data_IF_085328020043
#
_entry.id   IF_085328020043
#
_cell.length_a   1.000
_cell.length_b   1.000
_cell.length_c   1.000
_cell.angle_alpha   90.00
_cell.angle_beta   90.00
_cell.angle_gamma   90.00
#
_symmetry.space_group_name_H-M   'P 1'
#
loop_
_entity.id
_entity.type
_entity.pdbx_description
1 polymer ?
#
# COMPACT_ATOMS: atom_id res chain seq x y z
N UNK A 1 -28.82 -1.31 -10.22
CA UNK A 1 -27.37 -1.78 -9.71
C UNK A 1 -25.88 -0.68 -9.60
N UNK A 2 -25.15 -1.06 -8.78
CA UNK A 2 -24.53 0.04 -8.68
C UNK A 2 -23.19 -0.48 -10.06
N UNK A 3 -22.68 0.86 -10.54
CA UNK A 3 -21.71 0.44 -11.59
C UNK A 3 -20.42 1.41 -11.27
N UNK A 4 -19.10 0.78 -11.33
CA UNK A 4 -17.74 1.69 -11.07
C UNK A 4 -17.09 1.79 -12.29
N UNK A 5 -16.27 3.16 -12.07
CA UNK A 5 -15.40 2.86 -13.06
C UNK A 5 -13.82 2.45 -12.71
N UNK A 6 -13.31 1.87 -13.12
CA UNK A 6 -11.77 1.46 -12.72
C UNK A 6 -11.03 1.76 -13.81
N UNK A 7 -9.84 2.91 -13.21
CA UNK A 7 -8.74 2.88 -14.49
C UNK A 7 -7.49 1.85 -14.20
N UNK A 8 -7.41 0.52 -15.04
CA UNK A 8 -6.71 -0.28 -14.74
C UNK A 8 -5.04 -0.04 -15.29
N UNK A 9 -4.38 -0.43 -14.78
CA UNK A 9 -2.80 -0.18 -15.30
C UNK A 9 -1.65 -1.60 -14.23
N UNK A 10 -1.54 -2.16 -15.55
CA UNK A 10 -1.00 -3.30 -15.52
C UNK A 10 0.65 -2.53 -15.28
N UNK A 11 1.61 -1.99 -16.26
CA UNK A 11 2.83 -1.35 -15.88
C UNK A 11 3.74 -2.10 -16.17
N UNK A 12 4.69 -2.43 -15.24
CA UNK A 12 5.82 -3.75 -15.40
C UNK A 12 6.22 -4.55 -14.71
N UNK A 13 7.24 -5.46 -15.23
CA UNK A 13 7.40 -7.05 -14.71
C UNK A 13 6.15 -7.55 -14.30
N UNK A 14 6.32 -8.11 -13.08
CA UNK A 14 4.87 -9.16 -12.73
C UNK A 14 3.77 -8.47 -12.87
N UNK A 15 3.72 -6.85 -12.43
CA UNK A 15 2.44 -6.39 -12.72
C UNK A 15 1.63 -6.63 -14.00
N UNK A 16 1.77 -7.41 -15.16
CA UNK A 16 1.53 -7.75 -16.35
C UNK A 16 0.97 -9.55 -16.44
N UNK A 17 1.48 -10.18 -15.00
CA UNK A 17 0.93 -11.05 -14.97
C UNK A 17 -0.17 -11.22 -13.68
N UNK A 18 -0.17 -10.45 -12.45
CA UNK A 18 -0.82 -10.39 -11.42
C UNK A 18 -2.31 -9.83 -11.96
N UNK A 19 -2.29 -8.74 -12.59
CA UNK A 19 -3.55 -7.83 -12.88
C UNK A 19 -4.32 -8.29 -13.66
N UNK A 20 -4.49 -9.14 -14.71
CA UNK A 20 -5.06 -9.98 -15.49
C UNK A 20 -5.96 -11.14 -14.12
N UNK A 21 -5.38 -11.67 -13.25
CA UNK A 21 -5.56 -12.86 -13.17
C UNK A 21 -6.57 -11.90 -11.52
N UNK A 22 -6.05 -10.91 -10.85
CA UNK A 22 -6.76 -10.29 -10.21
C UNK A 22 -8.04 -9.50 -10.67
N UNK A 23 -8.51 -9.09 -11.82
CA UNK A 23 -9.02 -8.94 -12.53
C UNK A 23 -10.28 -9.88 -12.96
N UNK A 24 -10.02 -11.36 -12.67
CA UNK A 24 -10.47 -12.69 -12.55
C UNK A 24 -11.71 -12.52 -11.36
N UNK A 25 -10.79 -12.43 -10.47
CA UNK A 25 -11.30 -12.65 -8.95
C UNK A 25 -12.42 -11.38 -8.58
N UNK A 26 -12.09 -9.76 -9.48
CA UNK A 26 -12.76 -8.62 -9.05
C UNK A 26 -14.18 -8.89 -10.12
N UNK A 27 -14.28 -9.24 -11.59
CA UNK A 27 -15.44 -9.47 -12.07
C UNK A 27 -16.12 -11.02 -11.42
N UNK A 28 -15.75 -11.79 -10.55
CA UNK A 28 -16.51 -12.99 -10.44
C UNK A 28 -17.47 -12.17 -9.19
N UNK A 29 -16.50 -12.14 -8.45
CA UNK A 29 -17.05 -11.13 -6.44
C UNK A 29 -18.12 -10.07 -7.28
N UNK A 30 -17.76 -9.77 -7.89
CA UNK A 30 -19.06 -8.17 -8.94
C UNK A 30 -19.98 -9.14 -9.14
N UNK A 31 -20.45 -10.02 -10.03
CA UNK A 31 -21.21 -10.87 -10.11
C UNK A 31 -22.25 -11.25 -9.20
N UNK A 32 -21.22 -12.16 -8.06
CA UNK A 32 -21.95 -12.78 -6.53
C UNK A 32 -22.64 -11.78 -5.79
N UNK A 33 -22.02 -10.24 -5.96
CA UNK A 33 -22.76 -9.11 -5.01
C UNK A 33 -23.49 -8.16 -5.97
N UNK A 34 -23.70 -8.62 -7.22
CA UNK A 34 -24.87 -7.53 -8.37
C UNK A 34 -24.43 -6.09 -8.30
N UNK A 35 -22.84 -5.78 -8.51
CA UNK A 35 -22.38 -4.96 -9.15
C UNK A 35 -21.69 -5.09 -10.58
N UNK A 36 -21.55 -3.87 -10.93
CA UNK A 36 -20.46 -3.85 -12.29
C UNK A 36 -19.47 -3.05 -12.01
N UNK A 37 -18.35 -3.56 -12.79
CA UNK A 37 -17.06 -2.97 -12.83
C UNK A 37 -16.65 -3.00 -14.20
N UNK A 38 -16.38 -1.49 -14.70
CA UNK A 38 -16.26 -0.96 -16.16
C UNK A 38 -14.71 -1.03 -16.24
N UNK A 39 -14.13 -1.33 -16.54
CA UNK A 39 -12.41 -1.67 -16.39
C UNK A 39 -11.82 -1.14 -17.68
N UNK A 40 -11.21 0.08 -17.65
CA UNK A 40 -10.63 0.53 -18.59
C UNK A 40 -9.39 1.02 -18.53
N UNK A 41 -8.19 0.19 -19.46
CA UNK A 41 -6.49 -0.58 -18.94
C UNK A 41 -6.11 0.96 -20.18
N UNK A 42 -5.49 0.98 -19.49
CA UNK A 42 -3.91 2.04 -20.10
C UNK A 42 -2.57 1.37 -19.61
N UNK A 43 -1.90 1.95 -20.91
CA UNK A 43 -0.56 1.64 -21.21
C UNK A 43 0.53 2.64 -20.82
N UNK A 44 0.02 3.52 -20.13
CA UNK A 44 1.01 4.11 -19.34
C UNK A 44 1.49 4.04 -18.08
N UNK A 45 2.63 4.38 -17.73
CA UNK A 45 3.11 4.32 -16.11
C UNK A 45 4.22 2.92 -16.21
N UNK A 46 4.56 3.07 -17.62
CA UNK A 46 5.75 1.73 -17.70
C UNK A 46 6.56 2.00 -18.50
N UNK A 47 7.64 1.35 -18.83
CA UNK A 47 9.02 1.59 -18.92
C UNK A 47 8.94 0.99 -20.72
N UNK A 48 7.69 0.20 -21.15
CA UNK A 48 7.89 0.36 -22.56
C UNK A 48 6.96 1.64 -23.18
N UNK A 49 6.36 2.19 -22.41
CA UNK A 49 5.27 3.14 -22.57
C UNK A 49 6.22 4.28 -22.64
N UNK A 50 7.34 4.85 -22.05
CA UNK A 50 8.44 5.40 -21.39
C UNK A 50 9.21 5.54 -22.86
N UNK A 51 10.02 4.26 -23.17
CA UNK A 51 10.47 4.24 -24.75
C UNK A 51 9.88 4.40 -25.63
N UNK A 52 8.76 4.63 -25.99
CA UNK A 52 7.50 4.80 -27.15
C UNK A 52 7.91 6.13 -27.20
N UNK A 53 7.44 7.29 -25.52
CA UNK A 53 7.20 8.29 -26.21
C UNK A 53 8.30 9.16 -24.91
N UNK A 54 9.08 8.77 -24.56
CA UNK A 54 10.17 9.52 -23.76
C UNK A 54 9.46 10.30 -22.15
N UNK A 55 8.53 9.52 -22.05
CA UNK A 55 7.91 10.16 -20.93
C UNK A 55 6.84 8.77 -19.57
N UNK A 56 6.44 8.71 -19.13
CA UNK A 56 5.41 7.71 -18.37
C UNK A 56 4.42 8.16 -18.38
N UNK A 57 3.86 9.15 -18.81
CA UNK A 57 2.56 9.65 -18.77
C UNK A 57 2.41 10.59 -19.78
N UNK A 58 0.98 10.49 -20.76
CA UNK A 58 0.52 11.13 -21.48
C UNK A 58 0.26 12.75 -20.82
N UNK A 59 0.67 13.78 -21.91
CA UNK A 59 0.29 15.12 -21.47
C UNK A 59 -1.08 15.33 -20.39
N UNK A 60 -1.98 14.72 -21.15
CA UNK A 60 -3.53 14.93 -20.81
C UNK A 60 -3.78 13.35 -20.04
N UNK A 61 -2.74 13.17 -19.15
CA UNK A 61 -3.42 11.76 -18.04
C UNK A 61 -4.10 12.07 -16.83
N UNK A 62 -3.83 13.04 -16.51
CA UNK A 62 -5.02 13.31 -15.15
C UNK A 62 -6.36 13.57 -15.48
N UNK A 63 -6.66 14.09 -16.96
CA UNK A 63 -8.22 14.23 -17.46
C UNK A 63 -8.61 12.78 -17.75
N UNK A 64 -7.38 12.24 -18.31
CA UNK A 64 -8.16 10.87 -18.62
C UNK A 64 -8.71 9.60 -16.99
N UNK A 65 -8.13 9.97 -16.22
CA UNK A 65 -8.15 9.39 -14.77
C UNK A 65 -9.10 9.85 -13.95
N UNK A 66 -9.37 10.94 -13.86
CA UNK A 66 -9.93 11.79 -12.56
C UNK A 66 -11.23 11.60 -12.90
N UNK A 67 -12.19 10.64 -13.60
CA UNK A 67 -13.28 10.68 -13.73
C UNK A 67 -13.24 9.09 -13.35
N UNK A 68 -12.48 7.83 -12.97
CA UNK A 68 -12.91 7.00 -12.36
C UNK A 68 -12.83 7.31 -11.33
N UNK A 69 -13.44 6.17 -10.27
CA UNK A 69 -13.89 5.96 -8.86
C UNK A 69 -12.46 5.28 -8.12
N UNK A 70 -11.81 4.57 -9.03
CA UNK A 70 -10.78 3.67 -8.51
C UNK A 70 -9.23 3.78 -9.61
N UNK A 71 -8.14 4.02 -9.54
CA UNK A 71 -7.18 3.14 -9.89
C UNK A 71 -6.45 2.03 -9.67
N UNK A 72 -6.65 0.99 -10.07
CA UNK A 72 -6.17 -0.58 -9.99
C UNK A 72 -4.77 -0.69 -10.09
N UNK A 73 -3.72 -0.71 -9.71
CA UNK A 73 -2.25 -0.28 -10.60
C UNK A 73 -1.59 -1.74 -9.94
N UNK A 74 -0.60 -2.40 -10.99
CA UNK A 74 -0.22 -3.79 -10.68
C UNK A 74 1.41 -2.99 -9.85
N UNK A 75 2.81 -2.75 -11.27
CA UNK A 75 3.48 -2.16 -10.29
C UNK A 75 4.19 -1.14 -11.37
N UNK A 76 5.69 -0.90 -11.18
CA UNK A 76 6.55 0.50 -12.16
C UNK A 76 7.76 -0.30 -11.90
N UNK A 77 8.73 -0.03 -13.12
CA UNK A 77 10.19 0.39 -12.86
C UNK A 77 10.73 -1.09 -13.22
N UNK A 78 12.04 -0.89 -13.77
CA UNK A 78 12.62 -1.62 -14.33
C UNK A 78 14.29 -0.94 -14.19
N UNK A 79 14.64 -1.26 -13.38
CA UNK A 79 15.78 -0.78 -12.60
C UNK A 79 17.40 -1.03 -13.52
N UNK A 80 17.26 -2.19 -13.99
CA UNK A 80 18.33 -2.08 -15.44
C UNK A 80 17.80 -1.37 -16.53
N UNK A 81 16.48 -0.59 -17.57
CA UNK A 81 16.61 -0.12 -18.17
C UNK A 81 15.89 1.07 -17.69
N UNK A 82 15.97 1.63 -17.09
CA UNK A 82 15.54 3.43 -16.66
C UNK A 82 15.24 3.28 -15.03
N UNK A 83 15.78 3.92 -14.24
CA UNK A 83 16.32 4.54 -13.01
C UNK A 83 14.73 5.09 -12.46
N UNK A 84 14.76 4.71 -10.73
CA UNK A 84 13.11 4.93 -10.43
C UNK A 84 13.47 6.46 -10.12
N UNK A 85 14.03 7.00 -10.30
CA UNK A 85 13.84 8.78 -10.80
C UNK A 85 13.33 8.91 -12.06
N UNK A 86 13.00 8.17 -13.04
CA UNK A 86 12.58 8.29 -14.61
C UNK A 86 10.85 7.27 -13.93
N UNK A 87 10.97 6.05 -13.36
CA UNK A 87 9.91 5.60 -13.40
C UNK A 87 8.98 6.10 -12.38
N UNK A 88 9.35 5.86 -11.22
CA UNK A 88 8.85 5.92 -9.96
C UNK A 88 8.26 7.62 -10.08
N UNK A 89 8.84 8.53 -9.85
CA UNK A 89 8.58 9.81 -9.84
C UNK A 89 8.18 10.52 -10.83
N UNK A 90 8.11 9.74 -12.33
CA UNK A 90 7.79 10.05 -13.30
C UNK A 90 6.20 9.69 -13.32
N UNK A 91 6.06 8.52 -12.75
CA UNK A 91 4.14 7.92 -12.72
C UNK A 91 4.14 7.92 -11.03
N UNK A 92 4.10 7.00 -10.64
CA UNK A 92 3.23 6.38 -9.47
C UNK A 92 3.11 7.81 -7.78
N UNK A 93 4.18 8.39 -7.81
CA UNK A 93 4.47 9.76 -7.15
C UNK A 93 3.65 10.83 -7.44
N UNK A 94 3.55 10.90 -9.11
CA UNK A 94 2.37 12.29 -9.90
C UNK A 94 1.18 11.66 -9.20
N UNK A 95 0.75 10.54 -8.96
CA UNK A 95 -0.64 10.43 -8.65
C UNK A 95 -0.84 10.34 -7.35
N UNK A 96 0.46 10.33 -6.46
CA UNK A 96 -0.10 10.73 -4.78
C UNK A 96 0.13 11.82 -5.09
N UNK A 97 0.86 13.02 -5.29
CA UNK A 97 0.87 14.07 -5.23
C UNK A 97 -0.38 14.99 -6.29
N UNK A 98 -0.77 14.70 -7.29
CA UNK A 98 -1.80 15.51 -8.02
C UNK A 98 -3.00 14.92 -7.96
N UNK A 99 -3.10 13.24 -7.27
CA UNK A 99 -4.44 13.14 -6.94
C UNK A 99 -5.11 13.58 -5.21
N UNK A 100 -3.87 13.96 -4.41
CA UNK A 100 -3.44 13.99 -3.04
C UNK A 100 -4.48 12.92 -2.40
N UNK A 101 -3.51 12.02 -3.00
CA UNK A 101 -3.58 10.94 -2.38
C UNK A 101 -2.82 11.10 -1.14
N UNK A 102 -3.41 11.44 0.41
CA UNK A 102 -2.45 11.55 1.35
C UNK A 102 -2.22 10.40 2.34
N UNK A 103 -3.07 9.49 2.19
CA UNK A 103 -3.47 8.53 2.99
C UNK A 103 -2.33 7.10 2.53
N UNK A 104 -1.61 6.46 2.79
CA UNK A 104 -1.24 5.01 2.41
C UNK A 104 -1.69 4.52 3.69
N UNK A 105 -2.77 3.66 2.91
CA UNK A 105 -3.33 2.27 3.90
C UNK A 105 -2.59 0.84 3.79
N UNK A 106 -1.95 0.28 4.66
CA UNK A 106 -1.06 -0.99 4.62
C UNK A 106 -1.44 -1.61 5.55
N UNK A 107 -2.83 -2.56 5.23
CA UNK A 107 -2.98 -3.69 6.30
C UNK A 107 -1.50 -4.69 6.50
N UNK A 108 -1.28 -5.76 7.90
CA UNK A 108 -0.51 -6.80 8.13
C UNK A 108 -1.47 -7.65 8.61
N UNK A 109 -1.42 -8.72 8.28
CA UNK A 109 -2.24 -9.67 8.89
C UNK A 109 -1.32 -11.30 8.64
N UNK A 110 -0.86 -11.68 9.77
CA UNK A 110 -0.84 -13.45 9.99
C UNK A 110 -1.70 -14.37 9.39
N UNK A 111 -2.00 -14.70 8.40
CA UNK A 111 -2.87 -15.56 7.54
C UNK A 111 -2.97 -17.01 8.13
N UNK A 112 -4.49 -17.71 8.24
CA UNK A 112 -3.83 -19.01 8.54
C UNK A 112 -2.88 -20.07 7.29
N UNK A 113 -2.29 -21.11 8.07
CA UNK A 113 -1.76 -21.78 7.17
C UNK A 113 -0.28 -21.31 6.87
N UNK A 114 -0.06 -19.66 6.79
CA UNK A 114 1.62 -19.04 6.46
C UNK A 114 2.27 -19.27 8.20
N UNK A 115 3.71 -19.75 8.06
CA UNK A 115 4.82 -19.47 9.28
C UNK A 115 5.52 -18.46 8.63
N UNK A 116 4.79 -17.75 10.10
CA UNK A 116 5.86 -16.25 10.16
C UNK A 116 7.05 -16.89 10.49
N UNK A 117 8.06 -16.08 9.90
CA UNK A 117 9.59 -15.64 10.85
C UNK A 117 9.43 -15.68 12.01
N UNK A 118 8.45 -15.28 13.13
CA UNK A 118 8.72 -15.02 14.09
C UNK A 118 7.90 -16.16 14.94
N UNK A 119 8.67 -16.58 15.62
CA UNK A 119 8.57 -17.98 16.41
C UNK A 119 7.36 -17.77 17.51
N UNK A 120 6.66 -18.70 17.56
CA UNK A 120 5.57 -19.15 18.20
C UNK A 120 4.08 -18.07 18.03
N UNK A 121 4.33 -17.17 17.19
CA UNK A 121 2.44 -16.45 16.34
C UNK A 121 1.93 -17.51 15.99
N UNK A 122 0.85 -17.36 16.07
CA UNK A 122 -0.48 -17.95 15.63
C UNK A 122 -1.61 -17.01 14.71
N UNK A 123 -1.94 -17.53 13.59
CA UNK A 123 -2.84 -16.80 12.79
C UNK A 123 -4.05 -15.94 13.69
N UNK A 124 -4.00 -14.73 13.49
CA UNK A 124 -5.61 -13.97 14.15
C UNK A 124 -4.40 -12.64 15.06
N UNK A 125 -3.17 -13.71 15.72
CA UNK A 125 -2.61 -12.57 16.97
C UNK A 125 -1.77 -11.52 16.36
N UNK A 126 -1.63 -11.31 14.84
CA UNK A 126 -1.07 -9.82 14.10
C UNK A 126 -1.95 -9.57 13.17
N UNK A 127 -2.91 -8.70 13.46
CA UNK A 127 -3.47 -8.21 12.25
C UNK A 127 -3.87 -6.64 12.79
N UNK A 128 -2.66 -6.06 11.97
CA UNK A 128 -3.09 -4.51 12.50
C UNK A 128 -2.99 -3.09 11.15
N UNK A 129 -2.97 -2.86 10.94
CA UNK A 129 -3.08 -1.37 9.93
C UNK A 129 -2.15 -0.54 9.80
N UNK A 130 -1.13 -0.11 8.80
CA UNK A 130 -0.28 1.22 9.02
C UNK A 130 -1.27 2.40 8.27
N UNK A 131 -0.99 3.65 8.55
CA UNK A 131 -1.29 4.39 8.28
C UNK A 131 -0.31 5.79 8.18
N UNK A 132 0.45 5.50 6.79
CA UNK A 132 1.38 6.56 6.09
C UNK A 132 0.67 7.82 5.86
N UNK A 133 1.66 8.76 6.29
CA UNK A 133 1.94 9.79 5.66
C UNK A 133 2.30 9.98 4.24
N UNK A 134 1.59 10.58 2.87
CA UNK A 134 2.37 10.01 1.78
C UNK A 134 2.04 10.77 0.90
N UNK A 135 2.14 12.10 1.11
CA UNK A 135 2.26 13.85 0.37
C UNK A 135 3.59 14.64 0.61
N UNK A 136 3.96 14.73 1.90
CA UNK A 136 5.02 15.53 2.43
C UNK A 136 5.98 14.80 3.14
N UNK A 137 6.40 15.34 4.29
CA UNK A 137 7.54 14.82 5.20
C UNK A 137 8.75 14.66 4.94
N UNK A 138 9.58 13.16 4.83
CA UNK A 138 10.70 13.05 4.31
C UNK A 138 11.16 13.00 2.80
N UNK A 139 9.91 12.73 2.06
CA UNK A 139 9.20 12.83 0.58
C UNK A 139 9.25 13.71 -0.30
N UNK A 140 9.89 14.98 0.70
CA UNK A 140 9.05 16.57 -0.03
C UNK A 140 9.96 16.81 -1.44
N UNK A 141 10.95 15.81 -1.70
CA UNK A 141 12.01 16.68 -2.84
C UNK A 141 11.92 18.09 -3.01
N UNK A 142 12.32 18.35 -1.86
CA UNK A 142 12.72 19.99 -1.67
C UNK A 142 14.37 20.22 -0.84
N UNK A 143 14.99 20.41 -1.81
CA UNK A 143 16.59 20.60 -1.59
C UNK A 143 17.72 21.00 -2.45
N UNK A 144 18.87 20.48 -2.55
CA UNK A 144 19.83 20.69 -3.79
C UNK A 144 21.02 20.34 -3.46
N UNK A 145 21.64 20.23 -4.61
CA UNK A 145 23.44 20.59 -4.78
C UNK A 145 23.77 21.64 -4.45
N UNK A 146 25.11 21.31 -4.34
CA UNK A 146 26.01 22.82 -4.13
C UNK A 146 27.38 22.39 -4.47
N UNK A 147 27.84 23.41 -4.90
CA UNK A 147 29.54 22.72 -5.53
C UNK A 147 29.65 21.33 -6.54
N UNK A 148 28.68 20.90 -7.17
CA UNK A 148 28.35 19.75 -7.54
C UNK A 148 30.27 19.33 -8.64
N UNK A 149 30.01 18.15 -8.56
CA UNK A 149 31.31 17.31 -8.85
C UNK A 149 32.45 17.85 -8.31
N UNK A 150 33.09 18.66 -7.31
CA UNK A 150 34.12 19.22 -6.18
C UNK A 150 34.19 18.34 -5.05
N UNK A 151 35.43 18.58 -4.41
CA UNK A 151 35.35 17.88 -3.16
C UNK A 151 34.60 18.74 -1.79
N UNK A 152 33.85 19.71 -2.36
CA UNK A 152 33.02 20.44 -1.20
C UNK A 152 31.51 20.21 -1.59
N UNK A 153 31.26 19.35 -2.40
CA UNK A 153 29.96 19.22 -2.80
C UNK A 153 29.10 19.33 -1.72
N UNK A 154 28.07 19.77 -1.49
CA UNK A 154 26.95 19.59 -0.40
C UNK A 154 25.78 19.12 -1.15
N UNK A 155 25.22 18.10 -0.71
CA UNK A 155 23.84 17.75 -0.90
C UNK A 155 22.71 17.72 0.49
N UNK A 156 21.73 18.53 0.02
CA UNK A 156 20.15 19.48 1.07
C UNK A 156 19.17 18.70 0.42
N UNK A 157 18.13 17.72 1.39
CA UNK A 157 17.49 17.64 1.28
C UNK A 157 16.47 17.50 2.53
N UNK A 158 15.24 18.93 2.80
CA UNK A 158 14.69 19.30 3.80
C UNK A 158 13.22 17.85 3.78
N UNK A 159 13.05 17.97 5.49
CA UNK A 159 11.57 17.49 5.79
C UNK A 159 10.71 18.37 5.99
N UNK A 160 9.58 18.58 5.43
CA UNK A 160 8.59 19.65 5.24
C UNK A 160 7.88 18.91 5.69
N UNK A 161 6.72 19.18 7.16
CA UNK A 161 5.59 18.46 7.54
C UNK A 161 4.88 19.65 7.73
N UNK A 162 3.66 19.95 7.39
CA UNK A 162 2.71 20.89 7.43
C UNK A 162 1.65 20.59 8.45
N UNK A 163 1.11 21.43 9.18
CA UNK A 163 0.08 21.32 10.34
C UNK A 163 -1.24 20.71 9.44
N UNK A 164 -1.38 21.59 8.57
CA UNK A 164 -2.61 20.46 7.50
C UNK A 164 -2.41 19.04 7.57
N UNK A 165 -0.99 18.60 6.93
CA UNK A 165 -0.63 17.14 6.30
C UNK A 165 -0.46 16.20 7.52
N UNK A 166 -0.10 16.57 8.91
CA UNK A 166 -0.05 16.05 10.01
C UNK A 166 -1.32 15.41 10.56
N UNK A 167 -2.47 17.06 10.69
CA UNK A 167 -3.67 16.59 11.22
C UNK A 167 -4.57 15.70 10.33
N UNK A 168 -4.66 16.04 8.95
CA UNK A 168 -5.22 15.04 8.15
C UNK A 168 -4.80 13.62 8.48
N UNK A 169 -3.86 13.06 8.20
CA UNK A 169 -3.24 11.65 8.69
C UNK A 169 -3.54 11.56 10.03
N UNK A 170 -3.24 11.81 10.87
CA UNK A 170 -3.56 11.67 12.38
C UNK A 170 -5.02 11.70 12.56
N UNK A 171 -6.04 12.44 12.16
CA UNK A 171 -7.35 12.22 12.20
C UNK A 171 -7.80 10.95 11.38
N UNK A 172 -7.23 10.88 9.98
CA UNK A 172 -7.71 9.65 9.43
C UNK A 172 -7.72 8.62 10.01
N UNK A 173 -6.25 7.99 11.07
CA UNK A 173 -6.28 6.95 11.65
C UNK A 173 -6.68 6.57 13.15
N UNK A 174 -7.29 7.76 13.65
CA UNK A 174 -8.13 8.10 14.53
C UNK A 174 -9.41 7.39 14.34
N UNK A 175 -10.06 7.83 13.31
CA UNK A 175 -11.25 7.65 12.75
C UNK A 175 -11.16 6.16 12.22
N UNK A 176 -10.20 5.77 11.45
CA UNK A 176 -9.74 3.79 11.35
C UNK A 176 -9.87 3.09 12.73
N UNK A 177 -9.08 3.61 13.59
CA UNK A 177 -8.97 2.99 15.06
C UNK A 177 -10.85 2.80 15.82
N UNK A 178 -11.66 3.63 15.50
CA UNK A 178 -12.82 3.85 15.86
C UNK A 178 -13.75 2.04 15.33
N UNK A 179 -13.32 1.96 13.81
CA UNK A 179 -14.07 0.86 13.13
C UNK A 179 -13.28 -0.38 13.73
N UNK A 180 -11.88 -0.22 14.37
CA UNK A 180 -11.47 -1.74 15.30
C UNK A 180 -12.33 -1.86 15.99
N UNK A 181 -11.49 -3.49 16.56
CA UNK A 181 -12.35 -4.02 17.26
C UNK A 181 -11.53 -3.29 18.28
N UNK A 182 -10.20 -3.37 18.82
CA UNK A 182 -9.25 -2.75 19.82
C UNK A 182 -9.50 -1.54 20.02
N UNK A 183 -9.51 -0.77 18.89
CA UNK A 183 -9.34 0.83 19.29
C UNK A 183 -8.37 1.44 19.65
N UNK A 184 -7.18 0.86 19.27
CA UNK A 184 -5.99 1.46 19.87
C UNK A 184 -5.57 2.04 18.22
N UNK A 185 -4.52 2.98 18.92
CA UNK A 185 -3.78 3.88 17.77
C UNK A 185 -2.47 4.37 18.87
N UNK A 186 -1.49 3.64 17.71
CA UNK A 186 -0.26 3.75 18.32
C UNK A 186 0.52 4.91 17.26
N UNK A 187 1.27 6.24 17.65
CA UNK A 187 2.19 7.28 16.93
C UNK A 187 3.25 6.67 16.81
N UNK A 188 3.79 6.70 15.96
CA UNK A 188 5.25 6.31 15.35
C UNK A 188 5.97 8.48 15.47
N UNK A 189 6.97 8.08 16.12
CA UNK A 189 7.39 9.54 16.17
C UNK A 189 9.54 9.10 16.30
N UNK A 190 10.14 10.46 16.13
CA UNK A 190 11.42 10.23 16.89
C UNK A 190 12.05 12.07 17.43
N UNK A 191 10.99 12.01 18.13
CA UNK A 191 11.05 13.44 18.92
C UNK A 191 12.24 13.70 19.86
N UNK A 192 13.07 12.70 20.51
CA UNK A 192 14.19 12.44 21.51
C UNK A 192 15.55 12.55 20.59
N UNK A 193 15.67 12.89 18.78
CA UNK A 193 16.46 12.82 17.59
C UNK A 193 16.31 13.92 16.72
N UNK A 194 15.39 14.19 16.23
CA UNK A 194 14.86 14.85 15.53
C UNK A 194 13.86 16.47 16.12
N UNK A 195 14.96 17.62 16.23
CA UNK A 195 14.47 17.99 17.15
C UNK A 195 13.24 19.05 16.59
N UNK A 196 12.46 19.18 15.96
CA UNK A 196 12.37 20.19 14.93
C UNK A 196 10.74 19.75 14.61
N UNK A 197 10.50 19.03 13.56
CA UNK A 197 9.75 18.15 12.76
C UNK A 197 8.73 17.13 13.63
N UNK A 198 9.49 16.42 14.71
CA UNK A 198 9.06 15.59 15.58
C UNK A 198 8.40 15.63 16.39
N UNK A 199 8.66 16.66 17.13
CA UNK A 199 7.79 17.28 18.08
C UNK A 199 6.81 17.75 18.40
N UNK A 200 6.85 18.29 16.59
CA UNK A 200 5.72 19.03 16.32
C UNK A 200 4.59 17.86 15.83
N UNK A 201 5.11 16.65 15.56
CA UNK A 201 4.50 15.85 14.73
C UNK A 201 3.31 15.43 16.62
N UNK A 202 4.47 14.82 17.28
CA UNK A 202 3.82 14.85 18.63
C UNK A 202 2.93 15.87 19.34
N UNK A 203 3.27 17.18 19.26
CA UNK A 203 2.08 17.78 19.78
C UNK A 203 0.83 17.81 18.85
N UNK A 204 0.77 17.80 17.67
CA UNK A 204 -0.02 17.75 16.80
C UNK A 204 -1.15 16.30 17.33
N UNK A 205 -0.65 15.26 17.27
CA UNK A 205 -1.05 14.12 18.17
C UNK A 205 -1.97 14.08 19.26
N UNK A 206 -0.94 14.80 20.13
CA UNK A 206 -1.78 15.16 21.17
C UNK A 206 -2.85 16.19 21.61
N UNK A 207 -2.57 17.27 20.48
CA UNK A 207 -4.06 17.62 19.94
C UNK A 207 -5.13 17.07 19.69
N UNK A 208 -4.82 16.45 18.74
CA UNK A 208 -5.87 15.49 17.64
C UNK A 208 -6.65 14.57 18.33
N UNK A 209 -5.70 13.78 19.49
CA UNK A 209 -6.27 12.71 20.48
C UNK A 209 -7.53 13.48 21.73
N UNK A 210 -7.54 14.66 21.69
CA UNK A 210 -8.47 15.14 22.86
C UNK A 210 -9.86 15.16 22.25
N UNK A 211 -9.92 14.91 20.86
CA UNK A 211 -11.29 14.60 20.09
C UNK A 211 -12.05 13.01 20.23
N UNK A 212 -11.03 11.94 20.57
CA UNK A 212 -10.59 10.73 20.13
C UNK A 212 -10.84 10.43 21.59
N UNK A 213 -11.38 10.36 22.79
CA UNK A 213 -11.20 9.97 24.43
C UNK A 213 -11.10 8.41 24.15
N UNK A 214 -12.33 7.96 23.27
CA UNK A 214 -12.72 6.31 23.61
C UNK A 214 -11.59 5.23 22.51
N UNK A 215 -10.18 6.18 21.91
CA UNK A 215 -9.14 5.32 21.65
C UNK A 215 -8.20 5.64 22.61
N UNK A 216 -7.80 4.27 22.84
CA UNK A 216 -6.35 3.76 23.55
C UNK A 216 -5.16 4.44 22.77
N UNK A 217 -4.33 4.64 23.20
CA UNK A 217 -3.13 5.58 22.56
C UNK A 217 -1.91 4.92 23.20
N UNK A 218 -0.84 5.06 22.59
CA UNK A 218 0.84 4.87 22.62
C UNK A 218 1.81 6.01 21.88
N UNK A 219 2.55 6.01 22.36
CA UNK A 219 3.70 6.43 20.97
C UNK A 219 4.85 6.12 21.24
N UNK A 220 5.81 5.49 20.20
CA UNK A 220 6.97 5.17 20.20
C UNK A 220 8.16 5.91 19.39
N UNK A 221 9.52 5.79 19.81
CA UNK A 221 10.20 6.24 18.78
C UNK A 221 10.36 5.48 17.86
N UNK A 222 10.39 5.63 16.71
CA UNK A 222 10.85 4.45 15.85
C UNK A 222 12.05 2.78 15.87
N UNK A 223 13.15 3.61 16.22
CA UNK A 223 14.22 2.54 16.88
C UNK A 223 13.39 1.56 17.74
N UNK A 224 12.59 1.91 18.79
CA UNK A 224 12.22 0.79 19.64
C UNK A 224 10.75 0.60 19.22
N UNK A 225 10.14 1.31 18.37
CA UNK A 225 8.85 0.54 17.34
C UNK A 225 9.33 -0.43 16.88
N UNK A 226 10.16 -0.39 15.93
CA UNK A 226 10.63 -1.37 14.85
C UNK A 226 11.43 -2.77 15.93
N UNK A 227 11.73 -2.34 17.16
CA UNK A 227 12.22 -3.68 17.88
C UNK A 227 10.70 -4.37 18.16
N UNK A 228 9.31 -3.60 18.62
CA UNK A 228 8.16 -4.24 19.56
C UNK A 228 7.59 -4.86 18.11
N UNK A 229 7.56 -4.24 16.72
CA UNK A 229 6.91 -5.57 15.76
C UNK A 229 7.58 -6.26 15.46
N UNK A 230 8.68 -7.09 16.11
CA UNK A 230 9.28 -8.44 16.26
C UNK A 230 9.07 -8.70 17.36
N UNK A 231 8.95 -8.19 18.40
CA UNK A 231 8.92 -8.65 20.08
C UNK A 231 7.32 -9.16 20.08
N UNK A 232 6.98 -7.96 20.41
CA UNK A 232 5.53 -7.88 20.65
C UNK A 232 4.08 -7.30 19.45
N UNK A 233 4.08 -8.07 18.14
CA UNK A 233 3.60 -7.22 17.13
C UNK A 233 2.26 -7.64 17.39
N UNK A 234 1.84 -8.41 18.16
CA UNK A 234 0.14 -8.57 18.55
C UNK A 234 -0.43 -7.06 19.69
N UNK A 235 0.69 -5.97 19.89
CA UNK A 235 0.11 -4.70 20.79
C UNK A 235 -0.38 -3.89 19.92
N UNK A 236 -0.04 -4.17 18.54
CA UNK A 236 -0.36 -2.70 17.69
C UNK A 236 -1.90 -3.13 16.62
N UNK A 237 -2.48 -2.17 16.72
CA UNK A 237 -4.15 -2.29 16.13
C UNK A 237 -3.56 -1.01 14.82
N UNK A 238 -3.65 0.25 14.72
CA UNK A 238 -3.65 1.00 14.19
C UNK A 238 -2.26 1.62 14.33
N UNK A 239 -1.37 1.96 13.54
CA UNK A 239 -0.63 2.53 13.56
C UNK A 239 0.10 3.81 12.71
N UNK A 240 -0.14 5.01 12.86
CA UNK A 240 0.49 6.36 12.26
C UNK A 240 1.49 6.62 12.31
N UNK A 241 2.01 6.70 10.98
CA UNK A 241 3.64 7.26 10.66
C UNK A 241 3.36 8.23 9.93
N UNK A 242 5.00 9.14 9.78
CA UNK A 242 5.14 10.32 8.72
C UNK A 242 5.58 8.89 7.79
N UNK A 243 5.85 10.02 6.39
CA UNK A 243 6.00 9.01 4.99
C UNK A 243 7.30 8.44 5.40
N UNK A 244 8.06 8.36 6.01
CA UNK A 244 9.41 7.40 5.62
C UNK A 244 9.01 6.42 7.11
N UNK A 245 9.16 6.86 8.11
CA UNK A 245 8.67 5.87 8.92
C UNK A 245 7.44 4.69 9.00
N UNK A 246 6.07 5.33 8.25
CA UNK A 246 5.26 4.63 7.33
C UNK A 246 5.90 4.00 6.34
N UNK A 247 6.78 4.19 5.61
CA UNK A 247 7.31 2.96 4.76
C UNK A 247 8.09 2.26 4.98
N UNK A 248 9.15 2.37 6.22
CA UNK A 248 9.93 0.93 7.06
C UNK A 248 8.86 0.08 7.49
N UNK A 249 8.30 0.60 8.44
CA UNK A 249 7.07 -0.04 9.11
C UNK A 249 6.30 -1.12 8.02
N UNK A 250 5.47 -0.52 6.82
CA UNK A 250 4.81 -1.44 6.24
C UNK A 250 5.88 -2.66 5.30
N UNK A 251 6.98 -2.38 5.45
CA UNK A 251 7.50 -3.68 4.89
C UNK A 251 8.30 -4.18 6.19
N UNK A 252 8.33 -3.89 7.28
CA UNK A 252 8.58 -4.48 8.24
C UNK A 252 7.42 -5.04 9.05
N UNK A 253 6.06 -4.80 8.97
CA UNK A 253 5.08 -5.68 9.40
C UNK A 253 4.68 -6.79 8.52
N UNK A 254 4.46 -6.67 7.17
CA UNK A 254 4.57 -8.52 6.33
C UNK A 254 5.24 -9.22 6.44
N UNK A 255 6.75 -8.80 6.45
CA UNK A 255 8.48 -9.18 6.91
C UNK A 255 7.83 -10.39 8.46
N UNK A 256 7.34 -9.78 8.99
CA UNK A 256 7.68 -10.09 10.70
C UNK A 256 6.39 -11.60 10.30
N UNK A 257 5.02 -11.03 9.23
CA UNK A 257 4.27 -12.18 8.94
C UNK A 257 4.46 -13.78 8.21
N UNK A 258 5.75 -12.94 7.80
CA UNK A 258 6.10 -14.16 6.54
C UNK A 258 5.03 -14.06 5.13
N UNK A 259 4.56 -12.71 4.88
CA UNK A 259 3.47 -12.30 3.90
C UNK A 259 3.98 -10.94 3.06
N UNK A 260 5.35 -10.59 3.08
CA UNK A 260 5.88 -9.22 2.13
C UNK A 260 5.30 -9.41 1.09
N UNK A 261 5.16 -10.82 -0.04
CA UNK A 261 4.82 -10.93 -1.30
C UNK A 261 2.96 -11.18 -1.84
N UNK A 262 2.50 -11.09 -0.33
CA UNK A 262 1.32 -11.01 -0.61
C UNK A 262 0.69 -9.92 0.14
N UNK A 263 1.12 -8.72 0.43
CA UNK A 263 0.65 -7.43 1.19
C UNK A 263 0.28 -6.33 0.27
N UNK A 264 -1.01 -6.04 0.26
CA UNK A 264 -1.44 -4.65 -0.16
C UNK A 264 -1.56 -3.70 0.14
N UNK A 265 -1.72 -2.57 -0.42
CA UNK A 265 -1.53 -1.09 -0.33
C UNK A 265 -2.65 -0.40 -1.23
N UNK A 266 -2.87 1.13 -0.36
CA UNK A 266 -4.27 1.97 -0.83
C UNK A 266 -3.53 3.12 -0.83
N UNK A 267 -3.42 3.84 -1.71
CA UNK A 267 -3.12 5.67 -1.77
C UNK A 267 -4.21 5.91 -1.84
N UNK A 268 -4.67 6.85 -0.85
CA UNK A 268 -6.41 6.64 -0.56
C UNK A 268 -6.57 8.69 -0.43
N UNK A 269 -6.73 8.78 -1.40
CA UNK A 269 -7.76 10.45 -0.77
C UNK A 269 -9.55 10.44 -0.37
N UNK A 270 -9.16 10.39 0.96
CA UNK A 270 -10.46 9.99 1.58
C UNK A 270 -11.90 10.92 0.92
N UNK A 271 -11.89 12.16 1.28
CA UNK A 271 -12.60 13.17 0.12
C UNK A 271 -13.43 12.34 -1.04
N UNK A 272 -12.94 11.74 -1.77
CA UNK A 272 -12.87 11.44 -2.86
C UNK A 272 -13.29 12.28 -4.27
N UNK A 273 -12.59 13.45 -4.00
CA UNK A 273 -12.23 14.37 -4.75
C UNK A 273 -11.72 13.79 -5.90
N UNK A 274 -10.95 12.92 -6.20
CA UNK A 274 -10.08 12.22 -6.74
C UNK A 274 -10.01 11.18 -6.76
N UNK A 275 -9.64 10.20 -7.83
CA UNK A 275 -9.58 8.68 -6.96
C UNK A 275 -8.32 7.72 -6.60
N UNK A 276 -8.63 7.43 -6.41
CA UNK A 276 -7.70 6.54 -5.15
C UNK A 276 -6.90 5.63 -5.84
N UNK A 277 -5.58 5.39 -5.55
CA UNK A 277 -4.57 4.02 -6.23
C UNK A 277 -4.81 2.84 -5.06
N UNK A 278 -4.69 1.73 -5.61
CA UNK A 278 -4.84 0.47 -5.04
C UNK A 278 -3.99 -0.53 -5.67
N UNK A 279 -2.64 -0.48 -4.99
CA UNK A 279 -1.52 -1.42 -5.83
C UNK A 279 -1.07 -2.60 -4.56
N UNK A 280 -0.21 -3.75 -4.86
CA UNK A 280 0.29 -4.29 -3.82
C UNK A 280 1.89 -3.78 -3.49
N UNK A 281 2.06 -4.18 -2.25
CA UNK A 281 3.32 -3.75 -2.15
C UNK A 281 4.77 -4.14 -2.52
N UNK A 282 4.57 -5.37 -2.92
CA UNK A 282 5.79 -5.66 -3.79
C UNK A 282 5.77 -4.52 -5.44
N UNK A 283 7.17 -4.60 -5.95
CA UNK A 283 7.30 -3.93 -7.36
C UNK A 283 7.18 -4.76 -8.30
N UNK A 284 8.12 -4.53 -9.13
CA UNK A 284 7.84 -5.06 -10.62
C UNK A 284 8.56 -6.56 -10.65
N UNK A 285 9.12 -6.83 -9.84
CA UNK A 285 10.03 -8.23 -9.72
C UNK A 285 10.67 -8.64 -10.78
N UNK A 286 12.04 -7.58 -11.47
CA UNK A 286 12.07 -7.96 -12.76
C UNK A 286 12.74 -9.22 -13.12
N UNK A 287 13.34 -9.69 -11.52
CA UNK A 287 14.20 -11.32 -11.87
C UNK A 287 13.34 -12.70 -11.87
N UNK A 288 12.01 -12.02 -11.95
CA UNK A 288 10.93 -13.42 -12.34
C UNK A 288 9.69 -12.69 -13.10
N UNK A 289 9.73 -11.83 -13.95
CA UNK A 289 8.77 -11.11 -14.50
C UNK A 289 8.70 -12.25 -15.96
N UNK A 290 7.64 -12.62 -16.57
CA UNK A 290 7.63 -13.61 -17.39
C UNK A 290 7.67 -15.36 -17.57
N UNK A 291 7.96 -15.60 -15.99
CA UNK A 291 8.23 -16.69 -14.97
C UNK A 291 6.95 -17.23 -15.40
N UNK A 292 5.39 -16.63 -15.03
CA UNK A 292 4.49 -17.04 -14.52
C UNK A 292 4.63 -17.57 -12.72
N UNK A 293 5.22 -17.45 -12.05
CA UNK A 293 5.44 -17.82 -10.62
C UNK A 293 5.05 -16.66 -10.01
N UNK A 294 4.87 -15.75 -10.26
CA UNK A 294 4.44 -14.17 -9.51
C UNK A 294 3.38 -14.70 -8.94
N UNK A 295 3.16 -14.41 -6.87
CA UNK A 295 2.39 -14.59 -6.48
C UNK A 295 0.93 -13.27 -6.61
N UNK A 296 0.09 -13.81 -7.17
CA UNK A 296 -0.91 -13.19 -7.49
C UNK A 296 -1.99 -12.25 -6.02
N UNK A 297 -1.84 -12.36 -5.17
CA UNK A 297 -2.51 -12.31 -3.55
C UNK A 297 -2.32 -10.89 -3.58
N UNK A 298 -1.17 -10.29 -3.94
CA UNK A 298 -1.19 -8.95 -2.97
C UNK A 298 -2.29 -7.95 -4.21
N UNK A 299 -1.75 -8.43 -4.86
CA UNK A 299 -2.82 -7.55 -6.35
C UNK A 299 -4.23 -8.08 -6.02
N UNK A 300 -4.45 -9.08 -5.98
CA UNK A 300 -6.20 -9.79 -5.73
C UNK A 300 -6.90 -8.98 -4.02
N UNK A 301 -5.66 -9.02 -2.63
CA UNK A 301 -6.25 -8.35 -1.93
C UNK A 301 -6.07 -6.90 -2.20
N UNK A 302 -5.11 -6.41 -2.78
CA UNK A 302 -5.13 -4.44 -2.79
C UNK A 302 -6.68 -4.32 -3.38
N UNK A 303 -7.18 -5.45 -4.78
CA UNK A 303 -8.25 -5.60 -4.92
C UNK A 303 -9.58 -5.48 -4.15
N UNK A 304 -9.50 -6.01 -2.92
CA UNK A 304 -10.27 -6.05 -1.61
C UNK A 304 -10.43 -4.82 -0.79
N UNK A 305 -9.22 -3.97 -1.05
CA UNK A 305 -8.93 -2.94 -0.56
C UNK A 305 -9.89 -1.84 -1.68
N UNK A 306 -9.99 -1.84 -2.68
CA UNK A 306 -10.71 -1.24 -3.51
C UNK A 306 -12.03 -1.17 -3.61
N UNK A 307 -12.66 -2.25 -3.60
CA UNK A 307 -14.00 -2.50 -3.16
C UNK A 307 -14.70 -2.23 -1.69
N UNK A 308 -13.66 -2.25 -0.87
CA UNK A 308 -14.13 -1.46 0.22
C UNK A 308 -14.12 -0.44 0.65
N UNK A 309 -13.38 0.59 -0.12
CA UNK A 309 -13.09 1.94 -0.42
C UNK A 309 -14.04 1.88 -1.13
N UNK A 310 -14.70 1.86 -1.92
CA UNK A 310 -16.08 1.73 -2.97
C UNK A 310 -17.30 1.21 -2.32
N UNK A 311 -17.04 0.99 -1.21
CA UNK A 311 -18.16 0.82 -0.11
C UNK A 311 -18.91 -0.67 -0.33
N UNK A 312 -18.27 -2.14 -1.48
CA UNK A 312 -18.61 -2.59 -1.39
C UNK A 312 -18.05 -3.96 -0.34
N UNK A 313 -18.15 -3.56 0.77
CA UNK A 313 -17.40 -4.23 2.11
C UNK A 313 -18.21 -6.11 1.79
N UNK A 314 -19.05 -6.69 2.15
CA UNK A 314 -19.22 -7.93 2.01
C UNK A 314 -18.46 -8.43 0.97
N UNK A 315 -18.46 -7.77 -0.08
CA UNK A 315 -17.47 -8.29 -1.41
C UNK A 315 -15.94 -8.27 -1.11
N UNK A 316 -15.50 -7.33 -0.55
CA UNK A 316 -14.08 -7.00 0.12
C UNK A 316 -14.03 -8.71 0.88
N UNK A 317 -14.41 -8.36 1.82
CA UNK A 317 -14.69 -9.48 3.09
C UNK A 317 -14.39 -10.86 2.70
N UNK A 318 -15.16 -11.23 1.10
CA UNK A 318 -15.65 -12.22 1.05
C UNK A 318 -14.26 -12.95 -0.16
N UNK A 319 -14.07 -11.66 -0.54
CA UNK A 319 -11.92 -12.41 -0.90
C UNK A 319 -11.29 -12.81 -0.53
N UNK A 320 -11.60 -11.78 0.98
CA UNK A 320 -10.09 -12.03 2.06
C UNK A 320 -10.35 -13.37 2.53
N UNK A 321 -11.79 -13.71 2.78
CA UNK A 321 -11.82 -15.05 3.32
C UNK A 321 -11.19 -16.22 2.57
N UNK A 322 -11.34 -16.07 1.00
CA UNK A 322 -11.10 -16.84 -0.57
C UNK A 322 -9.55 -16.67 0.30
N UNK A 323 -8.91 -15.84 -0.01
CA UNK A 323 -7.81 -16.15 0.09
C UNK A 323 -7.06 -16.47 1.66
N UNK A 324 -7.46 -16.77 2.85
CA UNK A 324 -7.48 -17.37 3.90
C UNK A 324 -7.63 -18.88 3.70
N UNK A 325 -8.85 -19.04 2.77
CA UNK A 325 -8.94 -20.92 2.67
C UNK A 325 -7.79 -21.17 1.15
N UNK A 326 -7.28 -20.40 0.51
CA UNK A 326 -6.70 -20.66 -0.73
C UNK A 326 -5.36 -20.76 0.37
N UNK A 327 -4.74 -19.95 1.25
CA UNK A 327 -3.48 -19.73 1.69
C UNK A 327 -3.60 -20.89 2.84
N UNK A 328 -4.21 -21.63 3.69
CA UNK A 328 -5.23 -22.83 4.31
C UNK A 328 -3.75 -23.75 3.54
N UNK A 329 -4.07 -24.38 2.21
CA UNK A 329 -3.74 -25.22 1.37
C UNK A 329 -2.28 -24.95 1.15
N UNK A 330 -1.41 -25.69 1.47
CA UNK A 330 0.01 -25.16 0.84
C UNK A 330 0.21 -25.78 -0.65
N UNK A 331 -1.12 -26.65 -1.26
CA UNK A 331 -0.54 -27.00 -2.84
C UNK A 331 -0.66 -25.56 -3.44
N UNK A 332 -1.99 -25.03 -2.55
CA UNK A 332 -2.53 -23.45 -3.21
C UNK A 332 -1.50 -22.33 -3.61
N UNK A 333 -0.61 -22.38 -2.47
CA UNK A 333 0.35 -21.60 -2.49
C UNK A 333 1.42 -21.08 -3.71
N UNK A 334 1.98 -20.25 -3.79
CA UNK A 334 3.06 -19.98 -4.61
C UNK A 334 4.49 -20.25 -3.88
N UNK A 335 5.82 -20.29 -4.55
CA UNK A 335 6.62 -21.01 -4.31
C UNK A 335 7.30 -19.87 -2.98
N UNK A 336 7.15 -18.68 -2.65
CA UNK A 336 7.52 -17.73 -2.05
C UNK A 336 6.92 -17.94 -0.89
N UNK A 337 5.70 -18.66 -0.63
CA UNK A 337 4.68 -19.16 0.54
C UNK A 337 5.08 -20.20 0.98
N UNK A 338 5.77 -21.25 -0.04
CA UNK A 338 6.35 -22.53 0.66
C UNK A 338 6.03 -23.75 -0.31
N UNK A 339 4.54 -22.74 -1.42
CA UNK A 339 3.74 -24.17 -2.09
C UNK A 339 4.36 -24.78 -3.44
N UNK A 340 3.23 -24.60 -4.04
CA UNK A 340 3.84 -25.46 -5.95
C UNK A 340 3.04 -24.74 -6.73
N UNK A 341 2.12 -23.97 -6.60
CA UNK A 341 1.21 -23.30 -7.35
C UNK A 341 1.95 -21.74 -8.39
N UNK A 342 1.92 -22.16 -9.62
CA UNK A 342 2.30 -20.67 -10.63
C UNK A 342 1.08 -19.68 -10.24
N UNK A 343 1.35 -18.73 -11.00
CA UNK A 343 0.22 -17.52 -10.51
C UNK A 343 -0.90 -17.78 -11.15
N UNK A 344 -1.38 -18.46 -12.03
CA UNK A 344 -2.33 -18.95 -12.59
C UNK A 344 -3.39 -19.93 -11.45
N UNK A 345 -2.21 -21.18 -11.09
CA UNK A 345 -2.99 -21.76 -10.22
C UNK A 345 -3.77 -21.22 -8.49
N UNK A 346 -2.50 -20.38 -8.39
CA UNK A 346 -3.05 -19.80 -7.13
C UNK A 346 -3.96 -19.30 -7.22
N UNK A 347 -4.29 -17.81 -8.73
CA UNK A 347 -5.53 -16.86 -8.78
C UNK A 347 -6.80 -17.89 -9.02
N UNK A 348 -6.57 -19.33 -9.78
CA UNK A 348 -7.34 -19.97 -9.84
C UNK A 348 -8.22 -20.25 -8.60
N UNK A 349 -7.08 -20.98 -7.44
CA UNK A 349 -7.52 -21.24 -6.34
C UNK A 349 -8.56 -20.32 -5.28
N UNK A 350 -8.11 -18.81 -5.41
CA UNK A 350 -8.69 -18.10 -4.95
C UNK A 350 -10.24 -17.98 -5.68
N UNK A 351 -10.13 -17.68 -6.45
CA UNK A 351 -11.71 -17.97 -7.61
C UNK A 351 -12.66 -19.15 -7.20
N UNK A 352 -11.79 -20.22 -6.51
CA UNK A 352 -13.18 -21.54 -6.29
C UNK A 352 -13.10 -21.56 -4.76
N UNK A 353 -12.20 -20.72 -4.34
CA UNK A 353 -13.17 -20.57 -2.73
C UNK A 353 -13.89 -19.70 -2.53
N UNK A 354 -14.37 -18.42 -3.76
CA UNK A 354 -15.21 -17.76 -3.56
C UNK A 354 -16.62 -18.05 -3.49
#
# INVERSE_FOLDING_TARGET
MKTYNIASIEGDGIGKEVVPEAHKVLKKIAEQHQFKLVIDEYDFASCDYYEKHGKMLPDNWKEKIKKHDAIFFGAVGMPDRYPDHITLWGSLLKFRREFDQYINLRPVKLFPGINPPLANKKPGEIDMIIVRENTEGEYSSVGGKMYEGTEREIVLQETIMSKHGIDRVQKFAFELAKTRKRKKLTSATKSNGISITMPYWDERFNENKKDYTEIETDQFHIDILVARFVLNPEWFDVVVASNLFGDILSDLGPACTGTIGIAPSANINPEKKFPSLFEPVHGSAPDIAGEGIANPIGQIWSGALMLDYLGENEAANSIVKSIEKTLFDQKNRTKDLGGFSNTVQCAKAVLDNL
#
